data_IF_236254896593
#
_entry.id   IF_236254896593
#
_cell.length_a   1.000
_cell.length_b   1.000
_cell.length_c   1.000
_cell.angle_alpha   90.00
_cell.angle_beta   90.00
_cell.angle_gamma   90.00
#
_symmetry.space_group_name_H-M   'P 1'
#
loop_
_entity.id
_entity.type
_entity.pdbx_description
1 polymer ?
#
# COMPACT_ATOMS: atom_id res chain seq x y z
N UNK A 1 18.72 -22.00 24.80
CA UNK A 1 18.93 -21.58 24.11
C UNK A 1 20.42 -20.88 23.91
N UNK A 2 21.40 -20.86 22.77
CA UNK A 2 22.08 -20.17 22.28
C UNK A 2 22.14 -18.94 22.48
N UNK A 3 23.11 -18.32 23.25
CA UNK A 3 23.23 -17.00 23.33
C UNK A 3 24.74 -16.39 23.26
N UNK A 4 24.49 -15.27 22.46
CA UNK A 4 25.65 -14.45 22.00
C UNK A 4 26.43 -14.31 22.80
N UNK A 5 27.96 -15.09 22.71
CA UNK A 5 29.45 -14.78 23.69
C UNK A 5 29.72 -13.64 23.63
N UNK A 6 29.75 -12.66 22.77
CA UNK A 6 29.93 -11.34 22.47
C UNK A 6 29.06 -10.36 21.34
N UNK A 7 29.51 -8.90 21.70
CA UNK A 7 28.56 -7.79 21.05
C UNK A 7 29.31 -7.84 19.58
N UNK A 8 28.21 -7.63 18.54
CA UNK A 8 28.59 -7.83 17.24
C UNK A 8 29.36 -6.51 16.91
N UNK A 9 30.20 -6.52 16.47
CA UNK A 9 31.10 -4.97 16.14
C UNK A 9 30.18 -4.02 14.82
N UNK A 10 30.15 -2.68 15.36
CA UNK A 10 29.33 -2.12 14.18
C UNK A 10 29.07 -2.54 12.90
N UNK A 11 30.73 -2.54 12.51
CA UNK A 11 31.20 -3.07 11.03
C UNK A 11 30.77 -3.88 10.44
N UNK A 12 30.25 -5.16 11.08
CA UNK A 12 30.15 -6.42 10.90
C UNK A 12 28.17 -6.55 10.71
N UNK A 13 27.84 -5.42 11.85
CA UNK A 13 26.95 -5.10 11.78
C UNK A 13 25.70 -4.50 10.47
N UNK A 14 26.98 -3.44 10.18
CA UNK A 14 26.63 -2.65 8.75
C UNK A 14 26.52 -3.30 7.76
N UNK A 15 27.92 -4.23 7.60
CA UNK A 15 28.16 -4.93 6.48
C UNK A 15 26.64 -6.04 6.39
N UNK A 16 26.44 -6.55 7.36
CA UNK A 16 25.07 -7.58 7.05
C UNK A 16 24.03 -6.61 6.56
N UNK A 17 23.85 -5.41 7.27
CA UNK A 17 22.61 -4.19 6.69
C UNK A 17 22.98 -4.10 4.93
N UNK A 18 23.72 -3.89 4.80
CA UNK A 18 23.81 -3.23 3.20
C UNK A 18 22.62 -3.67 2.03
N UNK A 19 22.77 -5.18 2.18
CA UNK A 19 21.45 -5.51 1.24
C UNK A 19 19.92 -5.70 1.59
N UNK A 20 19.78 -4.73 3.20
CA UNK A 20 18.53 -4.59 3.21
C UNK A 20 18.09 -3.17 2.55
N UNK A 21 18.45 -2.97 1.68
CA UNK A 21 17.99 -1.60 0.91
C UNK A 21 15.94 -1.83 0.13
N UNK A 22 15.71 -0.74 0.94
CA UNK A 22 13.74 -1.05 0.38
C UNK A 22 13.98 -0.22 -1.03
N UNK A 23 13.19 -1.46 -1.63
CA UNK A 23 13.03 -0.99 -3.34
C UNK A 23 11.94 0.29 -3.52
N UNK A 24 11.85 1.04 -4.61
CA UNK A 24 10.85 2.18 -5.00
C UNK A 24 9.77 1.05 -5.17
N UNK A 25 8.32 1.62 -4.92
CA UNK A 25 7.42 1.24 -5.94
C UNK A 25 6.94 1.20 -7.43
N UNK A 26 6.69 0.47 -8.09
CA UNK A 26 6.67 0.78 -9.34
C UNK A 26 4.94 1.52 -9.58
N UNK A 27 4.66 2.41 -10.58
CA UNK A 27 3.03 2.99 -10.28
C UNK A 27 2.54 3.42 -11.83
N UNK A 28 2.04 2.82 -12.06
CA UNK A 28 1.56 3.02 -13.52
C UNK A 28 0.48 4.12 -13.63
N UNK A 29 0.03 5.17 -14.03
CA UNK A 29 -1.38 5.51 -14.73
C UNK A 29 -2.57 5.18 -14.88
N UNK A 30 -3.82 5.59 -13.92
CA UNK A 30 -4.51 4.88 -14.37
C UNK A 30 -5.43 5.82 -15.91
N UNK A 31 -5.75 4.73 -16.58
CA UNK A 31 -6.30 5.10 -17.96
C UNK A 31 -7.96 6.51 -17.79
N UNK A 32 -8.71 6.18 -16.63
CA UNK A 32 -9.60 6.97 -16.52
C UNK A 32 -9.54 8.39 -15.83
N UNK A 33 -8.96 8.26 -14.66
CA UNK A 33 -8.45 9.05 -13.81
C UNK A 33 -7.40 9.74 -13.58
N UNK A 34 -6.48 8.92 -14.80
CA UNK A 34 -4.79 9.45 -14.48
C UNK A 34 -4.11 9.75 -13.77
N UNK A 35 -4.52 9.09 -12.03
CA UNK A 35 -3.78 9.21 -10.77
C UNK A 35 -2.53 7.96 -10.67
N UNK A 36 -1.53 8.08 -10.00
CA UNK A 36 -0.59 6.80 -9.81
C UNK A 36 -1.36 5.74 -8.95
N UNK A 37 -1.42 4.74 -10.14
CA UNK A 37 -1.77 3.41 -9.64
C UNK A 37 -0.95 2.46 -9.24
N UNK A 38 -1.01 0.88 -8.81
CA UNK A 38 -0.21 0.23 -8.69
C UNK A 38 -0.54 -0.88 -10.15
N UNK A 39 0.43 -1.43 -10.83
CA UNK A 39 -0.37 -2.32 -11.84
C UNK A 39 -0.97 -3.54 -11.57
N UNK A 40 -1.85 -3.93 -12.28
CA UNK A 40 -2.92 -5.37 -12.12
C UNK A 40 -4.16 -5.20 -10.72
N UNK A 41 -4.07 -4.09 -10.35
CA UNK A 41 -4.64 -3.63 -9.22
C UNK A 41 -5.73 -2.56 -9.98
N UNK A 42 -7.25 -2.97 -9.16
CA UNK A 42 -8.12 -2.23 -9.35
C UNK A 42 -8.04 -1.02 -9.00
N UNK A 43 -8.03 0.48 -9.55
CA UNK A 43 -8.22 1.84 -9.05
C UNK A 43 -8.91 2.42 -8.03
N UNK A 44 -8.32 2.08 -7.23
CA UNK A 44 -8.94 3.06 -5.69
C UNK A 44 -9.93 4.27 -5.89
N UNK A 45 -9.17 5.07 -6.83
CA UNK A 45 -10.12 6.31 -6.71
C UNK A 45 -11.83 6.34 -7.28
N UNK A 46 -10.87 5.46 -9.05
CA UNK A 46 -12.20 4.92 -9.95
C UNK A 46 -12.86 4.40 -9.78
N UNK A 47 -12.53 3.30 -8.99
CA UNK A 47 -13.28 1.48 -9.31
C UNK A 47 -13.15 0.85 -10.56
N UNK A 48 -12.17 1.39 -11.45
CA UNK A 48 -12.42 1.04 -12.66
C UNK A 48 -10.97 -0.07 -13.37
N UNK A 49 -10.98 -1.20 -14.05
CA UNK A 49 -10.22 -2.06 -13.95
C UNK A 49 -10.43 -2.43 -15.62
N UNK A 50 -9.41 -2.35 -16.48
CA UNK A 50 -9.26 -2.63 -18.11
C UNK A 50 -10.60 -2.10 -18.84
N UNK A 51 -10.83 -0.58 -18.30
CA UNK A 51 -11.70 -0.18 -18.59
C UNK A 51 -13.79 -0.42 -18.53
N UNK A 52 -13.70 -1.39 -17.67
CA UNK A 52 -14.90 -1.84 -16.90
C UNK A 52 -14.96 -1.80 -15.39
N UNK A 53 -15.63 -0.97 -14.80
CA UNK A 53 -16.23 -0.39 -13.46
C UNK A 53 -16.71 -2.01 -12.77
N UNK A 54 -15.68 -2.58 -11.94
CA UNK A 54 -15.48 -3.57 -11.29
C UNK A 54 -15.99 -3.07 -9.75
N UNK A 55 -15.61 -2.40 -9.14
CA UNK A 55 -16.45 -1.33 -7.49
C UNK A 55 -17.06 0.04 -7.78
N UNK A 56 -18.19 0.20 -7.40
CA UNK A 56 -18.87 1.16 -7.33
C UNK A 56 -18.59 1.81 -6.29
N UNK A 57 -17.32 2.58 -6.34
CA UNK A 57 -16.93 3.29 -5.55
C UNK A 57 -17.95 4.47 -4.55
N UNK A 58 -18.70 5.01 -5.53
CA UNK A 58 -19.81 5.59 -4.96
C UNK A 58 -20.63 5.06 -3.84
N UNK A 59 -21.35 4.00 -3.97
CA UNK A 59 -22.18 3.27 -3.20
C UNK A 59 -21.10 2.79 -1.91
N UNK A 60 -20.04 2.66 -1.44
CA UNK A 60 -19.46 2.41 -0.88
C UNK A 60 -18.81 3.76 0.50
N UNK A 61 -18.69 5.19 -0.06
CA UNK A 61 -18.64 5.67 0.64
C UNK A 61 -19.65 6.80 1.00
N UNK A 62 -20.48 6.42 0.65
CA UNK A 62 -22.02 7.32 0.90
C UNK A 62 -22.36 6.35 2.19
N UNK A 63 -22.26 4.75 2.21
CA UNK A 63 -22.19 4.03 3.15
C UNK A 63 -21.46 3.99 4.41
N UNK A 64 -20.10 4.31 4.13
CA UNK A 64 -19.74 5.25 4.99
C UNK A 64 -19.28 6.22 5.62
N UNK A 65 -19.91 7.48 4.94
CA UNK A 65 -20.73 8.31 5.94
C UNK A 65 -21.60 8.64 6.78
N UNK A 66 -22.67 7.56 6.00
CA UNK A 66 -23.48 7.66 6.90
C UNK A 66 -23.46 6.72 8.36
N UNK A 67 -22.66 5.40 8.31
CA UNK A 67 -22.01 4.56 9.59
C UNK A 67 -20.77 5.71 10.17
N UNK A 68 -20.19 6.51 9.71
CA UNK A 68 -19.50 7.77 10.70
C UNK A 68 -20.65 8.51 11.61
N UNK A 69 -21.83 8.93 10.65
CA UNK A 69 -22.32 9.93 11.29
C UNK A 69 -23.12 8.96 12.41
N UNK A 70 -23.83 7.98 12.21
CA UNK A 70 -24.27 7.23 13.05
C UNK A 70 -23.52 6.80 14.85
N UNK A 71 -22.38 6.94 13.92
CA UNK A 71 -21.09 6.38 15.45
C UNK A 71 -20.81 7.43 16.21
N UNK A 72 -20.76 8.86 16.20
CA UNK A 72 -20.62 10.01 16.41
C UNK A 72 -21.83 10.92 16.76
N UNK A 73 -23.21 10.41 16.86
CA UNK A 73 -24.25 10.72 17.84
C UNK A 73 -24.53 9.68 18.88
#
# INVERSE_FOLDING_TARGET
MAVPRHHMAKGKQLRRRSHLALKPLKLSECTQCKKKILPHLVCKYCGYYKGKEVVNVLARELKKKEKKQKAGK
#
